data_IF_321965080909
#
_entry.id   IF_321965080909
#
_cell.length_a   1.000
_cell.length_b   1.000
_cell.length_c   1.000
_cell.angle_alpha   90.00
_cell.angle_beta   90.00
_cell.angle_gamma   90.00
#
_symmetry.space_group_name_H-M   'P 1'
#
loop_
_entity.id
_entity.type
_entity.pdbx_description
1 polymer ?
#
# COMPACT_ATOMS: atom_id res chain seq x y z
N UNK A 1 -75.33 72.65 1.34
CA UNK A 1 -75.62 71.69 0.60
C UNK A 1 -73.95 71.72 0.06
N UNK A 2 -72.87 71.61 1.37
CA UNK A 2 -71.21 71.56 0.98
C UNK A 2 -70.65 70.37 1.84
N UNK A 3 -71.69 69.87 2.84
CA UNK A 3 -70.95 68.96 3.60
C UNK A 3 -71.42 67.26 3.54
N UNK A 4 -71.77 66.58 2.29
CA UNK A 4 -72.90 66.21 2.02
C UNK A 4 -71.58 65.40 0.87
N UNK A 5 -71.44 65.94 0.03
CA UNK A 5 -70.74 65.82 -1.10
C UNK A 5 -69.14 65.20 -0.47
N UNK A 6 -68.37 66.03 0.19
CA UNK A 6 -67.40 65.36 1.01
C UNK A 6 -67.46 64.16 1.48
N UNK A 7 -68.79 63.34 2.01
CA UNK A 7 -68.96 62.30 2.56
C UNK A 7 -68.93 61.54 1.47
N UNK A 8 -69.93 61.26 0.35
CA UNK A 8 -69.69 60.84 -0.74
C UNK A 8 -68.51 60.11 -1.05
N UNK A 9 -67.30 61.06 -1.17
CA UNK A 9 -66.40 61.16 -2.17
C UNK A 9 -65.34 60.41 -0.89
N UNK A 10 -65.45 60.46 0.08
CA UNK A 10 -64.85 59.81 1.32
C UNK A 10 -64.95 58.45 1.24
N UNK A 11 -66.03 58.12 1.17
CA UNK A 11 -66.62 56.50 1.24
C UNK A 11 -66.87 55.92 0.04
N UNK A 12 -66.64 56.41 -1.04
CA UNK A 12 -66.36 55.79 -2.40
C UNK A 12 -64.51 55.58 -2.26
N UNK A 13 -63.79 56.26 -2.42
CA UNK A 13 -62.60 56.61 -2.07
C UNK A 13 -62.05 55.39 -1.11
N UNK A 14 -62.64 54.87 0.34
CA UNK A 14 -62.52 54.14 1.09
C UNK A 14 -62.83 52.79 0.55
N UNK A 15 -63.49 52.41 0.26
CA UNK A 15 -64.41 51.25 -0.73
C UNK A 15 -63.45 51.01 -2.21
N UNK A 16 -62.63 52.10 -3.08
CA UNK A 16 -61.91 51.51 -3.90
C UNK A 16 -60.88 51.57 -3.58
N UNK A 17 -60.16 51.98 -2.14
CA UNK A 17 -59.10 51.43 -1.33
C UNK A 17 -59.00 50.18 -1.11
N UNK A 18 -60.09 49.69 0.15
CA UNK A 18 -60.09 48.30 0.49
C UNK A 18 -60.08 47.35 -0.83
N UNK A 19 -60.57 47.37 -1.48
CA UNK A 19 -60.72 46.33 -2.46
C UNK A 19 -59.69 46.55 -3.08
N UNK A 20 -58.67 47.33 -3.61
CA UNK A 20 -57.35 47.28 -4.32
C UNK A 20 -55.84 46.59 -3.51
N UNK A 21 -56.56 46.39 -1.90
CA UNK A 21 -55.86 46.00 -0.88
C UNK A 21 -55.82 44.82 -1.30
N UNK A 22 -57.17 43.94 -1.12
CA UNK A 22 -57.62 42.56 -1.04
C UNK A 22 -57.22 41.55 -2.18
N UNK A 23 -56.15 42.29 -3.29
CA UNK A 23 -56.31 41.41 -4.40
C UNK A 23 -54.23 41.28 -4.51
N UNK A 24 -53.58 41.78 -3.43
CA UNK A 24 -52.31 41.85 -3.22
C UNK A 24 -51.70 41.10 -2.22
N UNK A 25 -52.83 40.78 -0.98
CA UNK A 25 -52.69 39.52 0.22
C UNK A 25 -52.54 38.54 -0.29
N UNK A 26 -52.91 37.84 -1.04
CA UNK A 26 -53.38 36.55 -1.03
C UNK A 26 -52.55 35.70 -2.41
N UNK A 27 -51.32 36.64 -3.19
CA UNK A 27 -50.45 36.25 -4.03
C UNK A 27 -49.05 36.40 -3.91
N UNK A 28 -48.96 36.56 -2.73
CA UNK A 28 -47.46 36.36 -1.93
C UNK A 28 -47.49 35.34 -1.01
N UNK A 29 -48.32 35.22 -0.06
CA UNK A 29 -48.32 33.84 0.71
C UNK A 29 -48.14 32.33 -0.17
N UNK A 30 -48.89 32.26 -1.42
CA UNK A 30 -49.92 31.35 -2.66
C UNK A 30 -47.91 31.28 -3.38
N UNK A 31 -47.08 32.52 -3.55
CA UNK A 31 -46.25 32.38 -4.45
C UNK A 31 -44.92 31.83 -3.49
N UNK A 32 -44.70 32.71 -2.22
CA UNK A 32 -43.92 31.86 -1.01
C UNK A 32 -44.23 29.93 -1.29
N UNK A 33 -45.27 30.15 -0.58
CA UNK A 33 -45.83 28.25 -1.04
C UNK A 33 -45.47 27.57 -1.81
N UNK A 34 -45.51 28.15 -3.02
CA UNK A 34 -45.40 27.53 -4.23
C UNK A 34 -43.70 27.30 -4.40
N UNK A 35 -43.18 28.03 -3.97
CA UNK A 35 -41.45 28.22 -4.19
C UNK A 35 -41.13 27.12 -2.92
N UNK A 36 -41.68 26.97 -1.46
CA UNK A 36 -41.25 26.43 -0.48
C UNK A 36 -41.68 24.49 -1.52
N UNK A 37 -42.51 24.60 -1.57
CA UNK A 37 -43.01 23.31 -2.40
C UNK A 37 -42.36 22.76 -3.50
N UNK A 38 -41.63 23.90 -4.58
CA UNK A 38 -40.54 23.46 -5.28
C UNK A 38 -39.54 22.90 -4.92
N UNK A 39 -39.32 23.99 -4.23
CA UNK A 39 -37.76 23.20 -3.41
C UNK A 39 -38.05 22.32 -3.04
N UNK A 40 -38.84 22.05 -2.06
CA UNK A 40 -39.01 20.75 -1.44
C UNK A 40 -39.13 19.49 -2.42
N UNK A 41 -39.50 19.57 -3.49
CA UNK A 41 -39.84 18.70 -4.43
C UNK A 41 -38.29 18.40 -5.01
N UNK A 42 -38.01 19.38 -5.44
CA UNK A 42 -36.71 19.64 -6.11
C UNK A 42 -35.72 18.81 -5.34
N UNK A 43 -35.69 18.85 -3.53
CA UNK A 43 -35.00 18.31 -2.75
C UNK A 43 -35.24 16.55 -3.10
N UNK A 44 -36.00 16.39 -2.75
CA UNK A 44 -37.13 15.07 -3.06
C UNK A 44 -36.42 14.54 -4.25
N UNK A 45 -36.11 14.90 -5.28
CA UNK A 45 -35.35 14.49 -6.56
C UNK A 45 -34.41 14.57 -6.34
N UNK A 46 -33.54 15.01 -5.59
CA UNK A 46 -31.97 15.01 -5.33
C UNK A 46 -31.32 13.90 -4.46
N UNK A 47 -32.28 14.01 -3.90
CA UNK A 47 -31.74 12.48 -2.53
C UNK A 47 -32.42 11.30 -3.77
N UNK A 48 -33.76 11.44 -4.42
CA UNK A 48 -33.91 10.28 -5.02
C UNK A 48 -32.32 9.61 -5.69
N UNK A 49 -31.77 10.50 -6.65
CA UNK A 49 -30.56 10.62 -7.91
C UNK A 49 -29.51 9.95 -6.68
N UNK A 50 -29.08 10.35 -5.83
CA UNK A 50 -28.43 10.32 -4.42
C UNK A 50 -28.23 8.87 -4.39
N UNK A 51 -30.20 8.23 -3.87
CA UNK A 51 -30.05 7.22 -3.73
C UNK A 51 -29.59 5.99 -4.72
N UNK A 52 -30.07 6.59 -6.44
CA UNK A 52 -29.83 5.78 -7.02
C UNK A 52 -28.17 5.46 -7.19
N UNK A 53 -27.78 6.52 -7.35
CA UNK A 53 -26.30 6.51 -7.72
C UNK A 53 -25.62 5.69 -6.60
N UNK A 54 -25.85 5.91 -5.42
CA UNK A 54 -24.98 4.99 -4.07
C UNK A 54 -25.23 3.54 -4.80
N UNK A 55 -26.59 3.02 -4.62
CA UNK A 55 -26.49 1.79 -5.49
C UNK A 55 -25.89 1.62 -6.37
N UNK A 56 -25.70 2.71 -7.69
CA UNK A 56 -24.73 2.09 -8.65
C UNK A 56 -23.43 1.97 -7.76
N UNK A 57 -22.66 2.70 -7.48
CA UNK A 57 -21.48 2.87 -7.13
C UNK A 57 -21.24 1.36 -5.89
N UNK A 58 -22.40 0.94 -5.12
CA UNK A 58 -22.17 -0.45 -5.02
C UNK A 58 -21.60 -2.31 -6.23
N UNK A 59 -22.69 -1.44 -7.10
CA UNK A 59 -22.74 -2.61 -7.82
C UNK A 59 -21.54 -2.17 -8.91
N UNK A 60 -21.16 -1.35 -9.01
CA UNK A 60 -19.93 -0.94 -9.56
C UNK A 60 -18.44 -1.30 -8.78
N UNK A 61 -18.19 -1.24 -7.60
CA UNK A 61 -17.65 -1.89 -6.59
C UNK A 61 -17.81 -3.58 -6.71
N UNK A 62 -18.82 -4.30 -6.26
CA UNK A 62 -19.14 -5.73 -6.74
C UNK A 62 -18.36 -6.07 -8.10
N UNK A 63 -18.63 -5.28 -8.80
CA UNK A 63 -18.07 -5.52 -10.61
C UNK A 63 -16.71 -5.75 -10.55
N UNK A 64 -16.25 -4.40 -10.02
CA UNK A 64 -14.65 -4.61 -9.94
C UNK A 64 -14.21 -5.58 -9.19
N UNK A 65 -14.75 -5.70 -7.90
CA UNK A 65 -14.28 -7.07 -7.09
C UNK A 65 -14.04 -8.57 -7.72
N UNK A 66 -15.32 -8.69 -8.54
CA UNK A 66 -15.08 -10.03 -9.31
C UNK A 66 -14.57 -10.11 -10.52
N UNK A 67 -14.43 -8.70 -11.01
CA UNK A 67 -13.58 -8.77 -12.17
C UNK A 67 -11.90 -8.98 -12.24
N UNK A 68 -11.51 -8.30 -10.59
CA UNK A 68 -10.18 -8.40 -10.03
C UNK A 68 -10.21 -10.06 -10.09
N UNK A 69 -11.20 -10.99 -9.24
CA UNK A 69 -11.17 -12.20 -8.96
C UNK A 69 -11.02 -12.91 -10.49
N UNK A 70 -11.47 -12.86 -11.18
CA UNK A 70 -11.13 -13.46 -12.66
C UNK A 70 -9.89 -13.12 -13.20
N UNK A 71 -9.60 -11.98 -12.91
CA UNK A 71 -8.07 -11.75 -13.51
C UNK A 71 -6.97 -12.37 -12.64
N UNK A 72 -7.22 -12.75 -11.59
CA UNK A 72 -6.58 -13.45 -10.59
C UNK A 72 -6.40 -14.96 -10.90
N UNK A 73 -7.62 -15.49 -10.75
CA UNK A 73 -7.71 -17.10 -11.33
C UNK A 73 -7.29 -16.84 -12.95
N UNK A 74 -7.50 -16.10 -13.88
CA UNK A 74 -6.90 -15.94 -15.41
C UNK A 74 -5.46 -16.16 -15.16
N UNK A 75 -5.11 -15.10 -14.00
CA UNK A 75 -3.18 -15.36 -13.87
C UNK A 75 -2.79 -16.29 -13.23
N UNK A 76 -3.51 -17.11 -12.50
CA UNK A 76 -3.44 -18.28 -12.02
C UNK A 76 -3.38 -19.17 -13.27
N UNK A 77 -4.12 -19.35 -14.11
CA UNK A 77 -4.40 -20.24 -14.98
C UNK A 77 -2.76 -19.46 -15.48
N UNK A 78 -2.56 -18.78 -16.01
CA UNK A 78 -1.43 -18.54 -16.39
C UNK A 78 -0.11 -18.66 -16.08
N UNK A 79 -0.03 -19.16 -14.54
CA UNK A 79 0.63 -19.52 -13.84
C UNK A 79 0.86 -20.84 -13.21
N UNK A 80 0.03 -21.94 -13.78
CA UNK A 80 0.47 -23.35 -14.18
C UNK A 80 1.14 -23.91 -15.08
N UNK A 81 1.99 -24.33 -14.18
CA UNK A 81 3.96 -24.75 -14.69
C UNK A 81 3.86 -24.79 -16.35
N UNK A 82 4.13 -23.48 -16.99
CA UNK A 82 4.84 -24.03 -18.22
C UNK A 82 5.99 -24.51 -18.31
N UNK A 83 5.76 -25.69 -18.78
CA UNK A 83 6.78 -27.30 -19.37
C UNK A 83 6.85 -27.88 -20.85
N UNK A 84 7.91 -28.89 -20.86
CA UNK A 84 7.73 -28.61 -22.70
C UNK A 84 6.50 -29.51 -22.80
N UNK A 85 6.44 -29.13 -23.98
CA UNK A 85 4.60 -29.62 -24.65
C UNK A 85 3.78 -28.45 -24.44
N UNK A 86 4.06 -27.35 -23.57
CA UNK A 86 3.40 -26.08 -23.62
C UNK A 86 3.30 -25.49 -24.31
N UNK A 87 2.14 -24.93 -25.02
CA UNK A 87 1.80 -23.95 -26.51
C UNK A 87 1.06 -22.67 -25.80
N UNK A 88 1.09 -21.77 -26.53
CA UNK A 88 0.41 -20.50 -26.41
C UNK A 88 1.29 -18.94 -26.44
N UNK A 89 0.21 -17.70 -26.34
CA UNK A 89 0.91 -16.79 -26.63
C UNK A 89 2.09 -16.60 -25.03
N UNK A 90 1.76 -17.14 -24.08
CA UNK A 90 2.87 -16.88 -22.57
C UNK A 90 3.85 -17.94 -22.92
N UNK A 91 3.90 -18.58 -23.54
CA UNK A 91 5.18 -19.48 -24.35
C UNK A 91 6.22 -18.68 -25.32
N UNK A 92 5.20 -17.62 -25.81
CA UNK A 92 5.75 -16.41 -27.04
C UNK A 92 6.27 -15.80 -26.58
N UNK A 93 5.90 -15.45 -25.09
CA UNK A 93 6.21 -14.18 -24.64
C UNK A 93 7.57 -14.52 -23.96
N UNK A 94 7.78 -15.87 -23.14
CA UNK A 94 9.13 -16.59 -22.58
C UNK A 94 9.70 -16.41 -23.41
N UNK A 95 10.02 -16.91 -25.03
CA UNK A 95 10.53 -17.22 -25.93
C UNK A 95 10.64 -15.93 -26.43
N UNK A 96 10.34 -14.90 -26.61
CA UNK A 96 10.83 -13.30 -26.69
C UNK A 96 11.61 -13.11 -26.02
N UNK A 97 11.58 -13.05 -24.19
CA UNK A 97 12.10 -12.73 -23.74
C UNK A 97 13.55 -13.27 -23.58
N UNK A 98 13.77 -14.79 -23.61
CA UNK A 98 14.74 -15.32 -23.68
C UNK A 98 15.08 -14.90 -24.98
N UNK A 99 15.08 -15.20 -26.08
CA UNK A 99 15.67 -14.67 -27.15
C UNK A 99 16.25 -13.49 -27.21
N UNK A 100 16.01 -12.28 -26.15
CA UNK A 100 16.70 -11.15 -25.62
C UNK A 100 18.24 -11.17 -25.63
N UNK A 101 18.37 -12.56 -25.48
CA UNK A 101 19.62 -12.77 -25.31
C UNK A 101 20.75 -13.80 -26.10
N UNK A 102 20.80 -14.04 -27.20
CA UNK A 102 21.38 -14.70 -28.12
C UNK A 102 22.18 -15.78 -27.34
N UNK A 103 23.20 -15.62 -26.40
CA UNK A 103 23.89 -16.57 -25.89
C UNK A 103 23.47 -17.40 -25.06
N UNK A 104 21.67 -16.99 -24.52
CA UNK A 104 20.71 -17.93 -23.69
C UNK A 104 20.26 -18.40 -24.61
N UNK A 105 19.67 -18.09 -25.68
CA UNK A 105 18.63 -18.80 -26.61
C UNK A 105 19.26 -18.52 -28.10
N UNK A 106 19.89 -18.92 -28.66
CA UNK A 106 20.85 -18.79 -29.76
C UNK A 106 19.42 -18.78 -30.97
N UNK A 107 18.69 -19.85 -30.59
CA UNK A 107 18.06 -20.47 -31.64
C UNK A 107 17.00 -19.11 -32.41
N UNK A 108 16.59 -18.45 -31.33
CA UNK A 108 15.60 -16.76 -30.81
C UNK A 108 13.98 -17.59 -31.45
N UNK A 109 13.90 -18.86 -31.37
CA UNK A 109 12.45 -19.19 -32.27
C UNK A 109 11.30 -18.85 -31.07
N UNK A 110 10.53 -17.91 -31.73
CA UNK A 110 9.07 -17.35 -30.66
C UNK A 110 8.03 -18.08 -31.57
N UNK A 111 7.76 -19.41 -31.71
CA UNK A 111 6.76 -20.72 -32.34
C UNK A 111 5.97 -20.55 -31.22
N UNK A 112 5.59 -20.28 -30.03
CA UNK A 112 4.34 -20.53 -28.97
C UNK A 112 4.70 -22.15 -28.91
N UNK A 113 5.71 -22.46 -29.00
CA UNK A 113 5.86 -24.14 -28.82
C UNK A 113 7.17 -24.23 -27.54
N UNK A 114 6.99 -24.89 -26.56
CA UNK A 114 8.23 -25.09 -25.48
C UNK A 114 8.56 -26.55 -25.86
N UNK A 115 9.40 -26.56 -27.01
CA UNK A 115 10.67 -27.96 -26.94
C UNK A 115 11.69 -27.60 -26.17
N UNK A 116 12.47 -28.67 -26.94
CA UNK A 116 13.77 -28.56 -26.07
C UNK A 116 14.31 -27.64 -26.15
N UNK A 117 14.78 -27.19 -27.36
CA UNK A 117 15.04 -25.62 -27.32
C UNK A 117 14.85 -24.75 -26.42
N UNK A 118 13.60 -24.58 -26.36
CA UNK A 118 13.29 -23.62 -25.24
C UNK A 118 13.52 -24.04 -23.82
N UNK A 119 13.01 -25.42 -23.57
CA UNK A 119 13.89 -26.02 -22.18
C UNK A 119 15.06 -25.60 -21.98
N UNK A 120 16.16 -25.63 -23.10
CA UNK A 120 17.72 -25.48 -23.19
C UNK A 120 18.00 -23.97 -22.63
N UNK A 121 17.07 -23.25 -23.18
CA UNK A 121 17.41 -21.68 -23.09
C UNK A 121 16.93 -21.16 -21.73
N UNK A 122 16.23 -22.12 -21.01
CA UNK A 122 15.68 -21.92 -19.63
C UNK A 122 16.49 -22.61 -19.19
N UNK A 123 16.92 -23.75 -19.24
CA UNK A 123 18.52 -24.03 -17.99
C UNK A 123 19.31 -23.04 -18.08
N UNK A 124 19.66 -22.63 -19.17
CA UNK A 124 21.17 -21.25 -19.33
C UNK A 124 20.83 -19.98 -18.50
N UNK A 125 19.42 -19.31 -18.69
CA UNK A 125 18.67 -18.70 -18.21
C UNK A 125 18.93 -18.71 -16.47
N UNK A 126 18.55 -20.09 -15.83
CA UNK A 126 18.33 -20.52 -14.22
C UNK A 126 20.19 -20.75 -13.77
N UNK A 127 21.01 -21.01 -14.87
CA UNK A 127 22.02 -21.06 -14.36
C UNK A 127 23.18 -20.09 -14.48
N UNK A 128 22.31 -18.90 -15.65
CA UNK A 128 22.91 -17.63 -15.54
C UNK A 128 22.44 -16.70 -14.01
N UNK A 129 21.58 -16.83 -14.20
CA UNK A 129 20.90 -16.74 -12.87
C UNK A 129 20.92 -17.29 -11.11
N UNK A 130 22.50 -17.88 -11.77
CA UNK A 130 22.37 -18.71 -10.64
C UNK A 130 21.58 -19.87 -9.28
N UNK A 131 20.05 -19.72 -10.02
CA UNK A 131 19.00 -20.46 -9.76
C UNK A 131 19.04 -21.63 -10.26
N UNK A 132 18.20 -22.78 -9.37
CA UNK A 132 17.89 -24.11 -9.42
C UNK A 132 17.76 -24.80 -11.06
N UNK A 133 18.85 -25.20 -11.48
CA UNK A 133 19.00 -25.32 -13.38
C UNK A 133 17.85 -27.11 -13.23
N UNK A 134 16.35 -26.64 -13.11
CA UNK A 134 15.68 -27.76 -13.21
C UNK A 134 14.40 -27.41 -14.94
N UNK A 135 15.01 -26.85 -15.44
CA UNK A 135 14.45 -26.50 -16.87
C UNK A 135 12.95 -26.26 -16.93
N UNK A 136 12.53 -26.20 -15.91
CA UNK A 136 10.97 -26.09 -15.54
C UNK A 136 10.72 -24.64 -14.81
N UNK A 137 9.81 -24.11 -15.53
CA UNK A 137 9.25 -22.62 -14.28
C UNK A 137 8.90 -22.67 -13.23
N UNK A 138 9.69 -22.89 -12.39
CA UNK A 138 9.56 -23.34 -10.79
C UNK A 138 8.94 -21.68 -10.13
N UNK A 139 8.79 -21.49 -8.94
CA UNK A 139 8.14 -20.27 -8.44
C UNK A 139 9.63 -19.35 -8.50
N UNK A 140 10.95 -19.86 -7.93
CA UNK A 140 11.98 -18.85 -8.47
C UNK A 140 12.26 -18.24 -9.31
N UNK A 141 12.25 -19.25 -10.72
CA UNK A 141 12.16 -18.76 -11.93
C UNK A 141 11.33 -17.76 -12.56
N UNK A 142 9.63 -17.90 -12.26
CA UNK A 142 8.78 -17.49 -12.21
C UNK A 142 8.96 -15.63 -11.89
N UNK A 143 9.53 -16.01 -10.28
CA UNK A 143 9.80 -14.25 -9.58
C UNK A 143 10.81 -13.46 -10.84
N UNK A 144 11.73 -14.47 -10.90
CA UNK A 144 12.51 -13.68 -11.69
C UNK A 144 11.97 -12.89 -13.23
N UNK A 145 11.68 -14.05 -13.93
CA UNK A 145 10.85 -13.85 -15.02
C UNK A 145 9.67 -12.46 -14.83
N UNK A 146 9.04 -12.29 -13.87
CA UNK A 146 8.29 -11.66 -13.67
C UNK A 146 8.54 -9.99 -13.61
N UNK A 147 9.88 -10.32 -12.71
CA UNK A 147 10.57 -8.53 -12.73
C UNK A 147 11.34 -8.37 -14.11
N UNK A 148 11.90 -9.62 -15.02
CA UNK A 148 12.40 -9.09 -16.39
C UNK A 148 11.48 -8.53 -17.19
N UNK A 149 10.04 -8.53 -17.25
CA UNK A 149 8.69 -8.88 -17.60
C UNK A 149 8.36 -7.26 -17.26
N UNK A 150 7.83 -6.56 -16.08
CA UNK A 150 7.82 -5.50 -15.01
C UNK A 150 8.58 -4.65 -15.84
N UNK A 151 10.07 -4.58 -16.15
CA UNK A 151 10.95 -3.66 -16.12
C UNK A 151 10.89 -3.28 -17.84
N UNK A 152 10.45 -4.79 -18.54
CA UNK A 152 9.97 -4.06 -20.15
C UNK A 152 8.68 -3.74 -20.34
N UNK A 153 7.84 -3.87 -19.58
CA UNK A 153 6.77 -3.35 -19.82
C UNK A 153 6.18 -2.06 -19.46
N UNK A 154 6.99 -1.67 -18.22
CA UNK A 154 6.67 -0.25 -17.62
C UNK A 154 7.96 0.63 -18.51
N UNK A 155 8.54 0.50 -18.96
CA UNK A 155 9.28 1.56 -19.58
C UNK A 155 9.16 1.39 -21.31
N UNK A 156 8.67 0.71 -22.13
CA UNK A 156 8.48 0.44 -23.74
C UNK A 156 10.17 -0.26 -24.03
N UNK A 157 10.66 -0.14 -22.75
CA UNK A 157 11.82 -0.58 -23.62
C UNK A 157 11.97 -1.74 -24.36
N UNK A 158 12.64 -1.99 -25.77
CA UNK A 158 13.32 -2.94 -26.28
C UNK A 158 13.81 -4.20 -25.33
N UNK A 159 13.57 -5.88 -25.33
CA UNK A 159 14.03 -6.44 -24.99
C UNK A 159 15.08 -6.38 -25.23
N UNK A 160 16.25 -6.29 -25.97
CA UNK A 160 17.47 -6.19 -26.33
C UNK A 160 18.19 -5.08 -25.31
N UNK A 161 17.38 -4.21 -24.85
CA UNK A 161 18.27 -3.83 -23.84
C UNK A 161 18.37 -4.15 -22.54
N UNK A 162 18.19 -4.95 -22.21
CA UNK A 162 17.59 -6.32 -20.43
C UNK A 162 19.22 -6.53 -20.95
N UNK A 163 19.99 -6.37 -21.65
CA UNK A 163 21.59 -6.82 -21.82
C UNK A 163 22.30 -5.66 -21.17
N UNK A 164 22.43 -4.45 -20.92
CA UNK A 164 22.95 -3.68 -20.28
C UNK A 164 23.58 -3.86 -18.99
N UNK A 165 24.92 -3.89 -19.09
CA UNK A 165 25.29 -4.54 -17.15
C UNK A 165 24.88 -3.85 -16.15
N UNK A 166 24.48 -2.49 -16.46
CA UNK A 166 23.81 -1.36 -14.93
C UNK A 166 21.91 -2.16 -14.82
N UNK A 167 21.08 -2.59 -15.88
CA UNK A 167 20.19 -3.22 -15.85
C UNK A 167 20.25 -4.13 -15.18
N UNK A 168 20.96 -5.44 -15.08
CA UNK A 168 21.31 -6.81 -15.00
C UNK A 168 21.39 -6.68 -13.55
N UNK A 169 22.36 -5.95 -13.11
CA UNK A 169 22.31 -5.11 -11.69
C UNK A 169 21.65 -4.51 -11.03
N UNK A 170 20.38 -3.82 -11.38
CA UNK A 170 19.71 -3.43 -10.99
C UNK A 170 18.57 -4.38 -10.48
N UNK A 171 18.41 -5.51 -11.99
CA UNK A 171 17.47 -6.36 -11.69
C UNK A 171 17.76 -7.53 -10.30
N UNK A 172 19.21 -7.81 -10.04
CA UNK A 172 19.99 -8.58 -9.13
C UNK A 172 20.01 -7.81 -7.82
N UNK A 173 19.80 -6.75 -8.19
CA UNK A 173 19.70 -5.76 -6.68
C UNK A 173 18.58 -5.96 -6.15
N UNK A 174 17.69 -5.58 -7.16
CA UNK A 174 15.79 -5.51 -6.76
C UNK A 174 15.39 -6.78 -6.29
N UNK A 175 15.97 -8.03 -6.86
CA UNK A 175 15.81 -9.20 -6.28
C UNK A 175 16.29 -9.72 -5.32
N UNK A 176 17.35 -9.31 -4.80
CA UNK A 176 18.24 -9.32 -3.63
C UNK A 176 17.20 -8.68 -2.33
N UNK A 177 16.83 -7.37 -2.30
CA UNK A 177 15.59 -7.19 -1.71
C UNK A 177 14.51 -7.96 -1.61
N UNK A 178 13.74 -8.33 -2.43
CA UNK A 178 12.79 -8.97 -2.67
C UNK A 178 12.77 -10.73 -2.13
N UNK A 179 14.10 -11.24 -1.50
CA UNK A 179 14.19 -12.29 -0.84
C UNK A 179 13.97 -12.30 0.37
N UNK A 180 13.67 -10.97 0.91
CA UNK A 180 13.21 -10.81 2.55
C UNK A 180 11.91 -10.79 2.60
N UNK A 181 10.85 -10.54 2.06
CA UNK A 181 9.64 -10.35 1.65
C UNK A 181 9.07 -11.72 1.48
N UNK A 182 9.31 -12.58 1.38
CA UNK A 182 8.98 -13.79 0.54
C UNK A 182 9.74 -15.45 1.58
N UNK A 183 8.81 -15.42 2.47
CA UNK A 183 9.26 -16.52 3.49
C UNK A 183 9.35 -17.86 2.37
N UNK A 184 10.36 -18.55 2.85
CA UNK A 184 10.63 -20.26 2.87
C UNK A 184 10.67 -20.85 1.19
N UNK A 185 10.37 -19.96 0.05
CA UNK A 185 10.18 -20.38 -1.44
C UNK A 185 11.37 -20.34 -1.91
N UNK A 186 12.65 -19.63 -1.48
CA UNK A 186 14.03 -19.28 -2.20
C UNK A 186 15.20 -19.55 -2.02
N UNK A 187 15.11 -20.18 -0.69
CA UNK A 187 16.33 -20.64 0.29
C UNK A 187 17.89 -21.07 -0.06
N UNK A 188 17.45 -22.08 -1.30
CA UNK A 188 19.27 -21.94 -2.26
C UNK A 188 19.42 -20.90 -2.96
N UNK A 189 18.86 -19.96 -3.16
CA UNK A 189 19.18 -18.46 -4.15
C UNK A 189 19.39 -17.81 -3.23
N UNK A 190 18.26 -16.90 -2.43
CA UNK A 190 18.70 -16.11 -1.61
C UNK A 190 19.71 -16.40 -0.28
N UNK A 191 20.12 -17.77 0.02
CA UNK A 191 21.46 -17.68 0.97
C UNK A 191 22.23 -17.85 0.00
N UNK A 192 22.28 -18.40 -0.99
CA UNK A 192 23.93 -17.84 -2.01
C UNK A 192 23.73 -16.13 -2.58
N UNK A 193 22.53 -15.36 -2.84
CA UNK A 193 22.95 -14.10 -2.95
C UNK A 193 23.55 -12.95 -1.58
N UNK A 194 22.87 -13.80 -0.10
CA UNK A 194 23.61 -13.43 1.14
C UNK A 194 25.08 -13.71 0.63
N UNK A 195 25.89 -14.83 0.60
CA UNK A 195 27.20 -14.71 0.36
C UNK A 195 27.83 -14.69 -0.64
N UNK A 196 27.18 -13.99 -2.17
CA UNK A 196 28.00 -13.37 -2.91
C UNK A 196 28.16 -11.71 -2.76
N UNK A 197 27.74 -11.11 -1.67
CA UNK A 197 27.86 -9.83 -1.52
C UNK A 197 27.94 -9.66 0.46
N UNK A 198 28.23 -10.80 0.53
CA UNK A 198 29.23 -10.79 1.68
C UNK A 198 30.38 -10.32 1.42
N UNK A 199 31.34 -9.35 1.62
CA UNK A 199 32.63 -9.38 1.25
C UNK A 199 33.23 -9.96 2.33
N UNK A 200 34.37 -10.63 1.81
CA UNK A 200 35.23 -11.22 2.75
C UNK A 200 36.23 -10.29 3.58
N UNK A 201 36.10 -10.30 4.59
CA UNK A 201 36.84 -9.25 5.64
C UNK A 201 38.02 -10.03 5.92
N UNK A 202 38.71 -10.92 4.78
CA UNK A 202 39.58 -11.14 4.71
C UNK A 202 40.96 -9.98 5.27
N UNK A 203 40.80 -9.66 6.07
CA UNK A 203 42.85 -8.56 6.31
C UNK A 203 43.07 -8.87 8.16
N UNK A 204 43.94 -9.80 8.53
CA UNK A 204 45.49 -10.58 9.01
C UNK A 204 45.58 -8.94 9.72
N UNK A 205 45.49 -8.92 10.47
CA UNK A 205 46.73 -8.43 11.52
C UNK A 205 47.62 -7.12 10.83
N UNK A 206 47.32 -5.97 11.29
CA UNK A 206 48.35 -4.67 11.29
C UNK A 206 47.71 -3.45 12.01
N UNK A 207 48.16 -3.66 13.62
CA UNK A 207 48.01 -2.37 14.81
C UNK A 207 48.50 -1.02 13.77
N UNK A 208 47.63 -0.24 13.25
CA UNK A 208 47.53 1.28 13.04
C UNK A 208 46.09 1.96 13.86
N UNK A 209 46.33 2.70 14.76
CA UNK A 209 45.28 3.56 15.67
C UNK A 209 44.95 4.97 14.71
N UNK A 210 44.04 4.81 14.43
CA UNK A 210 43.49 6.07 13.85
C UNK A 210 42.37 6.45 14.18
N UNK A 211 42.12 7.48 15.21
CA UNK A 211 41.09 7.65 15.48
C UNK A 211 40.29 8.75 14.33
N UNK A 212 39.49 8.10 13.41
CA UNK A 212 38.72 8.77 12.69
C UNK A 212 37.27 8.69 12.99
N UNK A 213 37.14 9.60 14.39
CA UNK A 213 35.18 10.15 14.62
C UNK A 213 34.30 10.26 12.98
N UNK A 214 34.16 9.08 12.61
CA UNK A 214 32.80 9.01 11.63
C UNK A 214 31.66 9.24 12.17
N UNK A 215 31.74 10.31 12.71
CA UNK A 215 30.22 10.73 13.48
C UNK A 215 29.34 9.87 12.65
N UNK A 216 28.42 8.94 12.66
CA UNK A 216 27.17 8.62 11.87
C UNK A 216 26.38 9.89 11.20
N UNK A 217 26.59 10.55 10.50
CA UNK A 217 24.84 11.17 9.94
C UNK A 217 23.81 10.54 10.09
N UNK A 218 23.27 9.81 11.04
CA UNK A 218 21.89 9.23 11.21
C UNK A 218 21.09 10.22 10.44
N UNK A 219 20.67 9.78 9.40
CA UNK A 219 20.07 10.83 8.49
C UNK A 219 18.33 10.75 9.15
N UNK A 220 17.72 11.81 10.16
CA UNK A 220 16.19 11.70 10.53
C UNK A 220 15.75 11.30 9.72
N UNK A 221 15.61 11.60 8.39
CA UNK A 221 14.46 10.52 7.26
C UNK A 221 14.45 8.75 7.24
N UNK A 222 15.44 8.26 7.32
CA UNK A 222 15.25 7.03 7.82
C UNK A 222 14.97 6.64 9.09
N UNK A 223 15.19 7.43 10.38
CA UNK A 223 14.22 6.56 11.51
C UNK A 223 12.41 7.46 11.75
N UNK A 224 12.42 8.54 10.82
CA UNK A 224 10.99 8.61 10.45
C UNK A 224 10.59 8.01 9.53
N UNK A 225 11.13 7.38 8.47
CA UNK A 225 10.65 6.24 7.70
C UNK A 225 10.44 5.18 8.65
N UNK A 226 11.56 4.50 9.26
CA UNK A 226 11.52 3.32 9.94
C UNK A 226 10.25 3.52 10.89
N UNK A 227 10.06 4.58 12.05
CA UNK A 227 8.66 4.48 12.75
C UNK A 227 7.43 4.19 11.79
N UNK A 228 7.72 4.85 10.92
CA UNK A 228 6.39 4.85 9.90
C UNK A 228 5.86 3.47 9.43
N UNK A 229 7.19 2.83 8.94
CA UNK A 229 6.88 1.41 8.55
C UNK A 229 6.43 0.26 9.80
N UNK A 230 6.91 0.51 10.92
CA UNK A 230 6.47 0.01 11.82
C UNK A 230 5.11 -0.10 12.34
N UNK A 231 4.90 1.20 12.33
CA UNK A 231 3.70 1.58 12.77
C UNK A 231 2.72 0.86 11.70
N UNK A 232 2.53 0.79 10.20
CA UNK A 232 1.75 0.26 9.39
C UNK A 232 1.54 -1.25 10.03
N UNK A 233 3.06 -1.95 10.31
CA UNK A 233 3.10 -3.55 10.31
C UNK A 233 2.15 -4.12 11.88
N UNK A 234 2.41 -3.12 12.60
CA UNK A 234 1.48 -3.39 13.58
C UNK A 234 -0.33 -3.39 13.35
N UNK A 235 -0.55 -1.80 12.82
CA UNK A 235 -1.91 -1.62 12.24
C UNK A 235 -2.55 -3.10 11.17
N UNK A 236 -1.72 -3.29 10.48
CA UNK A 236 -2.09 -4.21 9.72
C UNK A 236 -2.14 -5.40 10.52
N UNK A 237 -1.41 -5.99 11.39
CA UNK A 237 -2.20 -7.16 12.12
C UNK A 237 -2.80 -7.19 13.03
N UNK A 238 -3.49 -5.78 13.67
CA UNK A 238 -4.27 -5.52 14.60
C UNK A 238 -5.62 -5.75 14.11
N UNK A 239 -5.96 -5.00 12.26
CA UNK A 239 -6.79 -5.49 11.49
C UNK A 239 -6.98 -6.73 10.87
N UNK A 240 -5.91 -7.86 10.58
CA UNK A 240 -5.91 -8.78 10.86
C UNK A 240 -6.87 -10.04 11.74
N UNK A 241 -6.06 -9.00 13.16
CA UNK A 241 -6.29 -9.99 14.43
C UNK A 241 -7.88 -9.82 14.22
N UNK A 242 -8.62 -8.54 13.98
CA UNK A 242 -10.05 -8.34 14.09
C UNK A 242 -11.17 -8.54 13.43
N UNK A 243 -10.26 -8.91 12.12
CA UNK A 243 -10.95 -10.01 11.19
C UNK A 243 -11.12 -11.32 11.45
N UNK A 244 -10.42 -11.72 12.46
CA UNK A 244 -10.49 -13.07 12.62
C UNK A 244 -11.42 -13.49 13.52
N UNK A 245 -10.85 -12.70 14.48
CA UNK A 245 -11.57 -13.01 16.40
C UNK A 245 -12.70 -13.06 16.54
N UNK A 246 -13.13 -14.09 17.12
CA UNK A 246 -14.73 -14.60 17.99
C UNK A 246 -14.66 -13.96 19.38
N UNK A 247 -13.84 -12.17 19.94
CA UNK A 247 -14.21 -12.18 21.49
C UNK A 247 -15.76 -11.48 21.26
N UNK A 248 -16.05 -11.11 22.22
CA UNK A 248 -17.10 -10.26 22.94
C UNK A 248 -17.12 -8.77 21.84
N UNK A 249 -18.59 -8.77 21.08
CA UNK A 249 -18.12 -8.06 19.88
C UNK A 249 -18.46 -6.13 20.41
N UNK A 250 -18.15 -6.04 21.93
CA UNK A 250 -17.50 -4.63 22.80
C UNK A 250 -16.31 -4.78 22.12
N UNK A 251 -15.79 -5.98 22.74
CA UNK A 251 -13.94 -5.58 22.11
C UNK A 251 -13.40 -5.61 21.00
N UNK A 252 -14.49 -5.69 19.92
CA UNK A 252 -13.64 -5.90 18.63
C UNK A 252 -14.03 -4.12 17.88
N UNK A 253 -15.36 -3.94 18.81
CA UNK A 253 -15.91 -2.40 18.33
C UNK A 253 -14.79 -1.70 18.75
N UNK A 254 -14.44 -1.61 19.57
CA UNK A 254 -13.48 -1.07 20.35
C UNK A 254 -11.96 -1.15 19.74
N UNK A 255 -11.42 -2.12 19.30
CA UNK A 255 -10.43 -3.04 18.23
C UNK A 255 -10.61 -1.72 16.83
N UNK A 256 -11.94 -2.10 16.63
CA UNK A 256 -12.08 -1.13 15.17
C UNK A 256 -12.00 0.64 15.42
N UNK A 257 -12.30 1.01 16.37
CA UNK A 257 -12.39 2.32 16.86
C UNK A 257 -10.32 2.55 17.03
N UNK A 258 -9.87 1.85 17.82
CA UNK A 258 -8.18 1.73 17.48
C UNK A 258 -7.84 2.09 16.03
N UNK A 259 -7.83 0.80 15.24
CA UNK A 259 -7.42 0.79 13.84
C UNK A 259 -7.72 2.50 13.34
N UNK A 260 -9.19 2.32 13.45
CA UNK A 260 -9.21 4.30 12.71
C UNK A 260 -8.81 5.07 13.33
N UNK A 261 -8.35 5.29 14.58
CA UNK A 261 -7.95 6.72 15.51
C UNK A 261 -5.61 6.12 14.62
N UNK A 262 -5.40 4.95 15.10
CA UNK A 262 -4.09 4.63 14.12
C UNK A 262 -3.90 4.93 12.92
N UNK A 263 -4.71 5.08 12.17
CA UNK A 263 -4.98 5.24 10.73
C UNK A 263 -4.59 6.81 10.59
N UNK A 264 -5.78 7.72 11.22
CA UNK A 264 -5.39 9.19 11.23
C UNK A 264 -3.76 9.64 11.83
N UNK A 265 -4.12 8.75 12.95
CA UNK A 265 -2.11 9.34 13.54
C UNK A 265 -1.05 8.84 12.02
N UNK A 266 -1.17 7.94 11.81
CA UNK A 266 -0.30 7.49 10.45
C UNK A 266 -0.52 8.18 9.11
N UNK A 267 -1.79 8.89 9.37
CA UNK A 267 -1.76 9.44 7.98
C UNK A 267 -1.39 11.18 8.00
N UNK A 268 -0.86 11.17 9.57
CA UNK A 268 -0.75 12.68 10.07
C UNK A 268 1.00 12.57 10.53
N UNK A 269 1.92 11.26 10.37
CA UNK A 269 2.83 11.34 10.24
C UNK A 269 3.71 11.16 9.20
N UNK A 270 2.93 10.30 7.87
CA UNK A 270 3.11 10.78 6.56
C UNK A 270 2.63 11.78 5.66
N UNK A 271 2.17 12.90 6.44
CA UNK A 271 2.01 13.78 6.29
C UNK A 271 3.25 15.48 6.39
N UNK A 272 3.48 14.70 7.86
CA UNK A 272 4.58 15.51 8.64
C UNK A 272 6.04 15.01 7.54
N UNK A 273 6.14 13.52 7.03
CA UNK A 273 6.61 13.20 6.42
C UNK A 273 7.21 14.02 5.10
N UNK A 274 6.21 13.96 4.50
CA UNK A 274 6.11 14.91 2.93
C UNK A 274 6.23 16.48 3.19
N UNK A 275 6.29 17.14 4.87
CA UNK A 275 6.53 18.43 4.92
C UNK A 275 8.06 18.35 5.25
N UNK A 276 8.72 17.40 5.15
CA UNK A 276 10.52 17.31 5.84
C UNK A 276 9.92 17.86 7.29
N UNK A 277 9.08 17.52 8.09
CA UNK A 277 9.23 17.66 9.22
C UNK A 277 9.00 16.18 10.01
N UNK A 278 10.60 15.83 10.31
CA UNK A 278 11.12 14.67 10.41
C UNK A 278 10.65 13.70 12.22
N UNK A 279 10.87 15.13 12.80
CA UNK A 279 10.77 14.83 14.05
C UNK A 279 9.03 14.72 14.48
N UNK A 280 8.07 15.92 13.73
CA UNK A 280 7.31 15.49 13.84
C UNK A 280 6.33 14.15 13.88
N UNK A 281 6.94 13.88 12.51
CA UNK A 281 6.90 12.83 11.80
C UNK A 281 6.76 11.53 12.53
N UNK A 282 8.08 11.58 13.04
CA UNK A 282 8.09 10.12 13.90
C UNK A 282 7.16 9.97 15.35
N UNK A 283 6.82 11.48 15.98
CA UNK A 283 5.82 11.56 16.96
C UNK A 283 4.61 11.00 16.69
N UNK A 284 4.30 11.15 15.52
CA UNK A 284 2.68 10.79 14.92
C UNK A 284 3.10 9.21 14.45
N UNK A 285 3.91 8.44 14.53
CA UNK A 285 4.15 7.61 13.89
C UNK A 285 4.26 6.37 15.50
N UNK A 286 5.00 6.88 16.30
CA UNK A 286 5.07 6.26 17.27
C UNK A 286 3.65 6.46 18.39
N UNK A 287 3.16 7.74 18.18
CA UNK A 287 1.56 7.80 18.56
C UNK A 287 0.48 6.15 17.64
N UNK A 288 0.17 6.09 16.49
CA UNK A 288 -0.33 5.06 15.94
C UNK A 288 0.17 3.89 16.14
N UNK A 289 1.59 3.61 16.31
CA UNK A 289 2.31 2.36 16.63
C UNK A 289 1.68 1.27 18.20
N UNK A 290 1.61 2.56 19.03
CA UNK A 290 1.44 2.37 20.18
C UNK A 290 -0.61 2.57 20.23
N UNK A 291 -1.26 2.85 19.69
CA UNK A 291 -2.58 2.95 19.98
C UNK A 291 -3.17 1.65 18.93
N UNK A 292 -2.32 1.18 17.97
CA UNK A 292 -2.74 0.05 17.36
C UNK A 292 -2.09 -1.60 18.40
N UNK A 293 -1.01 -1.13 19.10
CA UNK A 293 -0.13 -2.32 19.93
C UNK A 293 -0.97 -1.89 21.28
N UNK A 294 -1.49 -1.53 22.09
CA UNK A 294 -1.99 -1.52 23.06
C UNK A 294 -3.48 -2.20 22.30
N UNK A 295 -4.33 -1.74 21.73
CA UNK A 295 -5.23 -2.46 21.24
C UNK A 295 -4.99 -4.20 20.62
N UNK A 296 -4.12 -4.27 20.16
CA UNK A 296 -3.90 -5.82 19.80
C UNK A 296 -3.56 -6.30 20.75
N UNK A 297 -2.95 -6.21 22.04
CA UNK A 297 -2.87 -6.81 23.29
C UNK A 297 -4.28 -7.34 24.09
N UNK A 298 -5.27 -6.25 23.85
CA UNK A 298 -6.75 -6.37 24.56
C UNK A 298 -7.18 -7.49 23.42
N UNK A 299 -7.21 -7.36 22.51
CA UNK A 299 -7.54 -8.27 21.63
C UNK A 299 -7.24 -9.70 21.36
N UNK A 300 -5.63 -10.12 22.03
CA UNK A 300 -5.31 -11.02 21.92
C UNK A 300 -4.80 -11.88 22.57
N UNK A 301 -4.40 -11.16 23.50
CA UNK A 301 -3.86 -11.23 25.07
C UNK A 301 -2.20 -11.21 25.26
N UNK A 302 -1.89 -11.42 24.02
CA UNK A 302 -0.33 -11.08 23.85
C UNK A 302 0.16 -10.52 23.26
N UNK A 303 1.63 -9.78 23.64
CA UNK A 303 2.28 -8.46 23.37
C UNK A 303 2.74 -9.04 21.85
N UNK A 304 2.07 -7.84 21.37
CA UNK A 304 2.90 -7.76 20.02
C UNK A 304 4.74 -7.36 19.58
N UNK A 305 5.34 -8.39 19.61
CA UNK A 305 6.64 -8.07 19.60
C UNK A 305 6.91 -8.09 17.84
N UNK A 306 6.54 -6.53 17.07
CA UNK A 306 7.38 -6.87 16.14
C UNK A 306 8.60 -6.84 16.06
N UNK A 307 9.54 -7.51 15.10
CA UNK A 307 10.67 -7.98 15.32
C UNK A 307 11.48 -6.93 15.50
N UNK A 308 12.02 -5.88 16.73
CA UNK A 308 12.49 -4.90 16.83
C UNK A 308 13.90 -5.66 16.66
N UNK A 309 14.68 -6.24 15.40
CA UNK A 309 16.53 -6.18 15.82
C UNK A 309 16.95 -4.59 16.21
N UNK A 310 16.39 -4.70 17.62
CA UNK A 310 17.00 -3.75 18.28
C UNK A 310 18.35 -4.62 18.99
N UNK A 311 19.86 -4.98 18.55
CA UNK A 311 20.58 -5.34 19.23
C UNK A 311 20.46 -4.66 20.68
N UNK A 312 20.18 -5.48 21.43
CA UNK A 312 20.84 -5.99 22.73
C UNK A 312 21.52 -6.58 23.03
N UNK A 313 22.68 -6.10 23.02
CA UNK A 313 23.13 -7.44 23.76
C UNK A 313 23.92 -6.26 25.58
N UNK A 314 23.29 -7.01 26.66
CA UNK A 314 23.48 -7.13 27.77
C UNK A 314 24.59 -7.89 28.00
N UNK A 315 25.49 -7.39 28.48
CA UNK A 315 26.13 -8.18 30.01
C UNK A 315 27.57 -7.79 29.82
N UNK A 316 27.66 -7.35 31.11
CA UNK A 316 28.53 -7.56 32.03
C UNK A 316 28.65 -7.54 33.22
N UNK A 317 28.01 -8.20 34.49
CA UNK A 317 27.92 -7.65 35.54
C UNK A 317 29.51 -8.09 36.38
N UNK A 318 30.34 -6.69 36.80
CA UNK A 318 31.47 -7.14 37.38
C UNK A 318 31.27 -6.51 39.44
N UNK A 319 30.35 -7.72 39.81
CA UNK A 319 31.29 -7.53 41.74
C UNK A 319 32.73 -8.40 41.41
N UNK A 320 33.48 -7.24 41.92
CA UNK A 320 34.33 -7.69 42.64
C UNK A 320 34.34 -6.58 44.04
N UNK A 321 34.61 -7.51 45.08
CA UNK A 321 34.77 -7.20 46.32
C UNK A 321 35.87 -7.13 47.28
N UNK A 322 35.62 -5.96 47.99
CA UNK A 322 36.94 -6.17 48.96
C UNK A 322 38.24 -4.71 49.21
N UNK A 323 38.19 -4.29 50.30
CA UNK A 323 39.20 -3.66 51.04
C UNK A 323 39.64 -2.63 50.83
N UNK A 324 40.20 -1.15 51.85
CA UNK A 324 40.69 -0.73 52.80
C UNK A 324 40.52 0.48 53.37
N UNK A 325 40.05 0.36 54.86
CA UNK A 325 40.57 1.48 55.46
C UNK A 325 40.00 3.18 55.19
N UNK A 326 39.96 3.57 56.10
CA UNK A 326 40.06 3.94 57.71
C UNK A 326 39.97 5.66 57.97
N UNK A 327 39.46 6.24 58.70
CA UNK A 327 39.91 7.40 59.85
C UNK A 327 39.87 9.01 58.53
N UNK A 328 39.16 9.67 58.61
CA UNK A 328 38.94 10.85 59.81
C UNK A 328 37.24 11.46 59.98
#
# INVERSE_FOLDING_TARGET
>A
MQKVIAGCLFFVCAVVVVSATYAEAETTDTTNALAATVITTSVDDNISRLESLMAQIELLKKKLAELTRQMMEAKAQLRADLSEGSTGDDVKKLQALLASDPTLYPEGLKTGYFGPLTREALKRFQLRHEIEVTGVIDEATKALLEEYLADAGNAGIPVGFLRAPGMQMKIEMRFSENCERHGEGNGAFCNKMKIKYEVEDDNSDGDEESDDDKGDVVDGSTDAIEAIADAIAVIDALKAAVEVSTEKAEVIDDAEAAVKAAEIALASAQAKLAADALDEAETFASEAERIADDAYEVLVGEEFESERNVDEKGDDESNDETLLEGDE
#
